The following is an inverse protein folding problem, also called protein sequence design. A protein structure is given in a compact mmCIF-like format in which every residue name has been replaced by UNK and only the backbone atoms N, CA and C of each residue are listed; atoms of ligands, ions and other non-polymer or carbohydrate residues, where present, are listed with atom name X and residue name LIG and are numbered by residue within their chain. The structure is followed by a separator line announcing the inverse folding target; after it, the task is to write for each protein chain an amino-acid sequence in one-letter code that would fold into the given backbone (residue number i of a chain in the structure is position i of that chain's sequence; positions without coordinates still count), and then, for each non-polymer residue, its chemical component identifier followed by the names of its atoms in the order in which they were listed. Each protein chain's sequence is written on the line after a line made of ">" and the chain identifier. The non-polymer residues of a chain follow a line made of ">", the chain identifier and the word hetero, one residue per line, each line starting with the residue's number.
data_IF_157604474017
#
_entry.id   IF_157604474017
#
_cell.length_a   1.000
_cell.length_b   1.000
_cell.length_c   1.000
_cell.angle_alpha   90.00
_cell.angle_beta   90.00
_cell.angle_gamma   90.00
#
_symmetry.space_group_name_H-M   'P 1'
#
loop_
_entity.id
_entity.type
_entity.pdbx_description
1 polymer ?
#
# COMPACT_ATOMS: atom_id res chain seq x y z
N UNK A 1 15.36 -8.68 21.05
CA UNK A 1 14.58 -7.19 21.45
C UNK A 1 13.43 -7.35 20.24
N UNK A 2 12.09 -7.47 21.02
CA UNK A 2 11.06 -7.35 20.21
C UNK A 2 10.36 -6.58 20.78
N UNK A 3 9.40 -5.52 19.95
CA UNK A 3 8.55 -4.27 20.33
C UNK A 3 7.64 -4.69 20.62
N UNK A 4 6.97 -3.76 22.14
CA UNK A 4 5.79 -3.86 22.64
C UNK A 4 4.85 -3.03 22.47
N UNK A 5 4.01 -3.03 23.02
CA UNK A 5 2.75 -1.78 23.06
C UNK A 5 2.98 -0.85 23.98
N UNK A 6 4.56 -0.96 24.93
CA UNK A 6 4.91 0.59 25.65
C UNK A 6 6.16 0.97 25.07
N UNK A 7 6.55 0.22 24.18
CA UNK A 7 7.80 0.47 23.45
C UNK A 7 7.44 2.20 22.87
N UNK A 8 8.49 2.90 23.02
CA UNK A 8 8.50 4.04 22.20
C UNK A 8 8.80 4.45 21.29
N UNK A 9 8.09 5.60 20.23
CA UNK A 9 8.04 5.39 18.64
C UNK A 9 9.68 5.88 18.63
N UNK A 10 10.38 7.06 19.50
CA UNK A 10 11.47 7.41 19.38
C UNK A 10 12.60 5.93 18.83
N UNK A 11 12.01 5.16 19.75
CA UNK A 11 13.17 3.86 20.04
C UNK A 11 12.95 2.79 18.64
N UNK A 12 11.64 2.82 18.15
CA UNK A 12 11.75 2.48 16.89
C UNK A 12 12.54 3.37 15.89
N UNK A 13 12.17 4.45 15.97
CA UNK A 13 12.58 5.23 14.81
C UNK A 13 14.67 4.89 14.57
N UNK A 14 15.06 5.08 15.76
CA UNK A 14 16.34 5.40 16.34
C UNK A 14 16.54 3.85 16.28
N UNK A 15 16.22 2.63 16.33
CA UNK A 15 17.20 1.42 16.08
C UNK A 15 17.94 1.70 14.91
N UNK A 16 18.92 0.71 16.15
CA UNK A 16 20.04 0.67 14.47
C UNK A 16 19.88 -0.33 13.35
N UNK A 17 19.14 -0.86 13.75
CA UNK A 17 18.17 -1.80 12.31
C UNK A 17 17.60 -0.85 11.64
N UNK A 18 17.18 -0.17 11.69
CA UNK A 18 16.47 0.96 10.96
C UNK A 18 17.27 2.04 10.38
N UNK A 19 18.51 2.22 10.67
CA UNK A 19 19.24 3.04 10.38
C UNK A 19 19.12 3.22 9.03
N UNK A 20 18.61 4.83 8.71
CA UNK A 20 18.27 5.98 7.56
C UNK A 20 17.32 5.67 6.68
N UNK A 21 15.97 4.86 7.80
CA UNK A 21 14.96 4.76 6.87
C UNK A 21 13.73 4.35 8.05
N UNK A 22 13.98 4.28 9.35
CA UNK A 22 13.25 4.10 10.80
C UNK A 22 12.35 5.31 10.38
N UNK A 23 12.55 6.60 10.22
CA UNK A 23 11.72 7.83 9.88
C UNK A 23 10.15 7.39 9.34
N UNK A 24 10.75 6.85 8.36
CA UNK A 24 9.53 6.27 7.46
C UNK A 24 8.49 5.55 7.68
N UNK A 25 9.06 4.74 8.82
CA UNK A 25 7.76 3.86 9.37
C UNK A 25 6.64 4.42 9.97
N UNK A 26 6.99 5.94 10.30
CA UNK A 26 5.47 6.46 10.74
C UNK A 26 5.22 7.54 9.92
N UNK A 27 4.28 8.28 9.81
CA UNK A 27 3.99 9.32 8.83
C UNK A 27 4.54 10.32 9.33
N UNK A 28 5.43 11.28 8.21
CA UNK A 28 6.41 12.32 8.49
C UNK A 28 5.25 13.70 8.54
N UNK A 29 4.67 13.68 7.86
CA UNK A 29 3.86 14.78 8.24
C UNK A 29 2.98 15.04 9.51
N UNK A 30 2.76 13.93 10.10
CA UNK A 30 1.90 13.91 11.83
C UNK A 30 3.19 14.65 12.61
N UNK A 31 2.86 15.23 13.70
CA UNK A 31 3.45 15.64 14.81
C UNK A 31 3.06 14.74 15.76
N UNK A 32 4.04 13.31 15.67
CA UNK A 32 4.31 12.37 17.07
C UNK A 32 5.01 13.07 18.58
N UNK A 33 4.67 13.11 19.92
CA UNK A 33 5.62 12.97 20.62
C UNK A 33 6.26 12.15 21.04
N UNK A 34 7.80 12.59 20.97
CA UNK A 34 8.44 11.47 20.99
C UNK A 34 8.53 9.90 21.86
N UNK A 35 7.58 10.89 22.79
CA UNK A 35 7.57 9.61 23.95
C UNK A 35 6.41 9.16 23.83
N UNK A 36 5.27 9.05 22.76
CA UNK A 36 4.13 8.14 22.71
C UNK A 36 4.77 6.70 22.45
N UNK A 37 3.77 5.81 22.84
CA UNK A 37 4.15 4.43 22.64
C UNK A 37 3.38 4.37 21.16
N UNK A 38 3.55 3.14 20.69
CA UNK A 38 2.53 1.95 19.79
C UNK A 38 1.15 2.45 20.22
N UNK A 39 1.26 1.88 21.34
CA UNK A 39 -0.26 1.49 21.98
C UNK A 39 -0.77 3.93 21.75
N UNK A 40 -0.10 4.11 22.15
CA UNK A 40 -0.87 5.98 22.35
C UNK A 40 -0.70 6.03 20.84
N UNK A 41 -0.26 5.84 20.20
CA UNK A 41 -0.31 6.53 18.20
C UNK A 41 -1.44 5.58 17.58
N UNK A 42 -1.77 4.23 18.08
CA UNK A 42 -2.72 3.57 17.83
C UNK A 42 -3.98 3.91 18.02
N UNK A 43 -4.48 3.71 19.63
CA UNK A 43 -5.13 4.91 20.37
C UNK A 43 -5.61 6.53 20.21
N UNK A 44 -4.81 7.19 19.41
CA UNK A 44 -4.75 8.57 19.05
C UNK A 44 -5.95 8.83 18.04
N UNK A 45 -6.33 10.22 18.04
CA UNK A 45 -6.55 10.94 16.97
C UNK A 45 -6.37 11.01 15.87
N UNK A 46 -4.76 10.76 15.76
CA UNK A 46 -3.61 11.55 14.92
C UNK A 46 -4.32 10.71 13.45
N UNK A 47 -5.07 9.48 13.22
CA UNK A 47 -5.52 8.59 12.39
C UNK A 47 -7.11 8.86 11.93
N UNK A 48 -7.93 10.34 12.44
CA UNK A 48 -8.85 10.08 12.53
C UNK A 48 -10.14 9.75 11.27
N UNK A 49 -9.50 9.40 9.61
CA UNK A 49 -9.81 8.77 9.00
C UNK A 49 -10.10 7.10 8.86
N UNK A 50 -9.31 6.47 10.07
CA UNK A 50 -9.06 5.43 10.21
C UNK A 50 -9.88 4.63 11.27
N UNK A 51 -11.22 3.65 10.76
CA UNK A 51 -12.00 2.96 11.82
C UNK A 51 -11.44 1.79 12.31
N UNK A 52 -10.76 0.77 12.27
CA UNK A 52 -10.24 -0.12 12.50
C UNK A 52 -8.89 -0.27 12.70
N UNK A 53 -8.04 0.48 13.87
CA UNK A 53 -6.98 0.48 14.25
C UNK A 53 -6.73 -0.45 15.26
N UNK A 54 -5.30 -1.34 15.10
CA UNK A 54 -5.43 -2.31 15.92
C UNK A 54 -3.68 -1.94 16.41
N UNK A 55 -3.50 -2.30 17.66
CA UNK A 55 -2.00 -2.52 18.08
C UNK A 55 -1.27 -3.33 18.17
N UNK A 56 -2.17 -4.48 17.96
CA UNK A 56 -1.51 -5.87 17.64
C UNK A 56 -0.68 -6.40 16.43
N UNK A 57 -1.48 -5.56 15.21
CA UNK A 57 -1.08 -5.74 14.01
C UNK A 57 -0.23 -4.67 13.75
N UNK A 58 -0.24 -3.32 14.29
CA UNK A 58 1.03 -2.51 14.22
C UNK A 58 2.38 -3.52 14.25
N UNK A 59 1.95 -3.86 15.46
CA UNK A 59 3.11 -4.56 16.36
C UNK A 59 3.77 -6.03 15.85
N UNK A 60 3.21 -6.71 14.90
CA UNK A 60 3.26 -7.94 13.90
C UNK A 60 3.78 -7.04 12.99
N UNK A 61 3.28 -6.09 12.36
CA UNK A 61 4.08 -5.55 11.03
C UNK A 61 5.57 -4.99 11.75
N UNK A 62 5.78 -4.00 12.61
CA UNK A 62 6.80 -3.38 12.93
C UNK A 62 8.06 -4.91 13.78
N UNK A 63 7.40 -6.10 14.54
CA UNK A 63 8.40 -7.23 14.36
C UNK A 63 9.15 -8.16 13.35
N UNK A 64 7.89 -8.29 12.55
CA UNK A 64 8.53 -8.55 11.11
C UNK A 64 9.52 -7.90 10.25
N UNK A 65 9.47 -6.59 10.33
CA UNK A 65 10.36 -5.67 10.01
C UNK A 65 11.66 -5.48 10.74
N UNK A 66 11.74 -5.86 12.37
CA UNK A 66 12.96 -5.99 12.79
C UNK A 66 12.93 -6.91 12.55
N UNK A 67 12.88 -8.05 13.06
CA UNK A 67 13.64 -9.83 12.78
C UNK A 67 14.07 -9.56 10.88
N UNK A 68 13.59 -9.23 9.92
CA UNK A 68 14.49 -9.42 9.09
C UNK A 68 15.45 -8.39 8.73
N UNK A 69 15.38 -6.97 9.58
CA UNK A 69 16.54 -6.34 9.35
C UNK A 69 17.27 -6.90 10.20
N UNK A 70 17.52 -7.31 11.04
CA UNK A 70 18.45 -8.27 12.18
C UNK A 70 19.02 -9.59 11.69
N UNK A 71 18.78 -10.28 10.66
CA UNK A 71 18.91 -11.49 9.78
C UNK A 71 19.59 -10.17 8.63
N UNK A 72 19.90 -9.56 8.69
CA UNK A 72 20.82 -8.36 7.46
C UNK A 72 19.38 -8.83 6.31
N UNK A 73 18.31 -8.54 6.35
CA UNK A 73 17.41 -8.72 5.07
C UNK A 73 17.08 -7.52 4.58
N UNK A 74 17.77 -6.63 3.16
CA UNK A 74 17.15 -5.27 2.42
C UNK A 74 15.86 -5.48 2.71
N UNK A 75 14.99 -4.62 3.95
CA UNK A 75 13.90 -4.72 3.80
C UNK A 75 13.38 -3.04 3.31
N UNK A 76 14.18 -1.87 2.64
CA UNK A 76 13.92 -0.81 2.34
C UNK A 76 14.80 -0.58 1.09
N UNK A 77 14.09 0.34 0.09
CA UNK A 77 14.82 0.29 -0.90
C UNK A 77 14.88 1.78 -1.72
N UNK A 78 15.17 2.41 -1.61
CA UNK A 78 15.11 4.06 -2.01
C UNK A 78 14.90 3.96 -3.67
N UNK A 79 14.03 5.12 -3.86
CA UNK A 79 13.29 4.71 -5.22
C UNK A 79 13.84 5.57 -6.18
N UNK A 80 14.79 6.63 -5.73
CA UNK A 80 15.87 7.57 -6.10
C UNK A 80 17.63 7.27 -6.34
N UNK A 81 18.03 7.68 -7.24
CA UNK A 81 19.78 7.89 -6.79
C UNK A 81 20.05 9.51 -6.23
N UNK A 82 21.46 9.18 -5.73
CA UNK A 82 21.72 9.91 -4.85
C UNK A 82 22.04 11.46 -5.59
N UNK A 83 22.02 11.37 -6.76
CA UNK A 83 22.06 12.44 -7.48
C UNK A 83 21.27 13.17 -7.67
N UNK A 84 19.75 12.31 -7.67
CA UNK A 84 18.32 13.28 -7.62
C UNK A 84 17.68 13.40 -6.02
N UNK A 85 18.39 12.73 -5.03
CA UNK A 85 18.23 13.18 -4.06
C UNK A 85 18.92 13.97 -3.28
N UNK A 86 20.54 14.55 -3.82
CA UNK A 86 21.28 16.01 -3.69
C UNK A 86 20.57 16.87 -4.38
N UNK A 87 20.22 16.72 -5.43
CA UNK A 87 18.89 17.93 -6.22
C UNK A 87 17.78 18.63 -5.90
N UNK A 88 17.10 17.41 -5.12
CA UNK A 88 15.75 17.54 -4.53
C UNK A 88 15.54 16.51 -3.10
N UNK A 89 16.41 16.88 -2.07
CA UNK A 89 16.53 16.58 -1.03
C UNK A 89 14.72 15.54 -0.18
N UNK A 90 13.98 16.16 -0.52
CA UNK A 90 12.35 15.57 -0.26
C UNK A 90 13.04 13.97 -0.58
N UNK A 91 13.21 13.62 -2.13
CA UNK A 91 13.21 12.32 -2.37
C UNK A 91 13.97 11.47 -1.56
N UNK A 92 14.61 11.90 -0.08
CA UNK A 92 14.89 11.37 0.82
C UNK A 92 13.56 10.66 1.77
N UNK A 93 12.90 11.54 1.77
CA UNK A 93 11.51 10.76 2.39
C UNK A 93 10.21 9.96 1.46
N UNK A 94 11.40 9.28 0.76
CA UNK A 94 10.40 8.34 -0.59
C UNK A 94 11.12 6.87 -0.64
N UNK A 95 10.33 5.50 -0.39
CA UNK A 95 10.88 4.63 -1.06
C UNK A 95 10.07 3.23 -0.79
N UNK A 96 10.60 2.08 -1.16
CA UNK A 96 9.76 0.80 -1.28
C UNK A 96 10.12 0.11 0.39
N UNK A 97 9.22 0.04 1.14
CA UNK A 97 9.31 -1.63 2.23
C UNK A 97 9.05 -2.53 1.81
N UNK A 98 9.70 -3.26 1.91
CA UNK A 98 9.79 -4.93 1.03
C UNK A 98 8.93 -6.20 2.25
N UNK A 99 8.39 -5.95 2.03
CA UNK A 99 8.06 -8.08 2.53
C UNK A 99 8.08 -8.87 1.60
N UNK A 100 8.94 -9.56 1.51
CA UNK A 100 9.37 -10.68 1.03
C UNK A 100 8.60 -11.82 1.03
N UNK A 101 8.38 -12.74 -0.10
CA UNK A 101 7.77 -14.02 -0.23
C UNK A 101 8.42 -14.80 -0.71
N UNK A 102 7.94 -15.54 -1.71
CA UNK A 102 8.69 -16.31 -2.34
C UNK A 102 9.29 -15.99 -3.97
N UNK A 103 10.94 -16.43 -3.78
CA UNK A 103 11.50 -15.78 -5.32
C UNK A 103 11.10 -16.14 -6.28
N UNK A 104 11.15 -15.17 -7.29
CA UNK A 104 10.44 -15.64 -8.81
C UNK A 104 8.84 -15.77 -8.60
N UNK A 105 7.88 -15.53 -7.58
CA UNK A 105 6.73 -14.73 -7.62
C UNK A 105 6.67 -13.52 -7.91
N UNK A 106 5.12 -13.63 -8.46
CA UNK A 106 4.79 -11.61 -8.96
C UNK A 106 4.43 -10.87 -7.83
N UNK A 107 4.82 -9.71 -7.85
CA UNK A 107 4.20 -9.16 -6.73
C UNK A 107 3.34 -7.94 -6.57
N UNK A 108 2.97 -7.44 -5.46
CA UNK A 108 2.19 -6.07 -5.16
C UNK A 108 3.07 -5.01 -4.95
N UNK A 109 2.19 -4.30 -5.34
CA UNK A 109 3.21 -2.60 -5.26
C UNK A 109 1.48 -1.70 -4.32
N UNK A 110 1.57 -1.34 -3.26
CA UNK A 110 0.45 -1.15 -2.30
C UNK A 110 1.12 0.03 -1.44
N UNK A 111 -0.30 0.99 -1.89
CA UNK A 111 -0.24 2.56 -2.01
C UNK A 111 -1.12 2.52 -0.70
N UNK A 112 -0.92 3.40 0.61
CA UNK A 112 -1.72 3.89 1.91
C UNK A 112 -2.48 4.68 2.03
N UNK A 113 -3.62 5.21 2.23
CA UNK A 113 -4.08 6.17 2.68
C UNK A 113 -3.93 7.26 2.85
N UNK A 114 -4.44 8.19 3.49
CA UNK A 114 -4.08 9.56 3.92
C UNK A 114 -4.43 10.84 3.64
N UNK A 115 -5.57 10.72 2.68
CA UNK A 115 -6.11 11.70 2.09
C UNK A 115 -4.63 13.02 1.13
N UNK A 116 -3.96 12.38 0.58
CA UNK A 116 -2.55 12.86 0.43
C UNK A 116 -2.33 14.08 1.29
N UNK A 117 -2.59 14.15 2.45
CA UNK A 117 -2.23 15.12 3.65
C UNK A 117 -0.90 14.17 3.81
N UNK A 118 -0.66 12.69 4.55
CA UNK A 118 0.08 11.89 5.07
C UNK A 118 -0.18 10.21 4.73
N UNK A 119 1.08 9.69 4.89
CA UNK A 119 1.25 8.43 4.23
C UNK A 119 0.87 7.62 5.30
N UNK A 120 -0.52 6.85 5.81
CA UNK A 120 -0.82 5.78 7.01
C UNK A 120 -0.23 4.43 7.04
N UNK A 121 1.18 3.95 6.13
CA UNK A 121 1.72 2.97 5.94
C UNK A 121 1.39 1.83 7.08
N UNK A 122 1.96 2.28 7.99
CA UNK A 122 1.52 1.14 9.10
C UNK A 122 0.08 1.08 9.59
N UNK A 123 -0.52 1.06 9.37
CA UNK A 123 -2.02 1.17 9.13
C UNK A 123 -2.91 0.61 7.93
N UNK A 124 -2.25 0.97 7.19
CA UNK A 124 -3.04 0.40 5.60
C UNK A 124 -2.05 -0.62 4.83
N UNK A 125 -0.96 0.53 3.91
CA UNK A 125 -0.18 -0.64 3.23
C UNK A 125 0.95 -1.95 3.86
N UNK A 126 1.43 -1.75 5.25
CA UNK A 126 1.88 -2.58 5.42
C UNK A 126 1.27 -3.73 5.98
N UNK A 127 -0.03 -3.57 6.83
CA UNK A 127 -0.21 -4.70 7.02
C UNK A 127 -0.46 -5.61 5.82
N UNK A 128 -1.08 -4.98 4.92
CA UNK A 128 -1.86 -5.70 3.84
C UNK A 128 -0.30 -5.92 3.06
N UNK A 129 0.64 -5.75 2.91
CA UNK A 129 1.83 -6.59 2.49
C UNK A 129 2.34 -7.67 3.30
N UNK A 130 2.45 -7.46 4.86
CA UNK A 130 2.97 -8.53 5.34
C UNK A 130 2.00 -9.84 5.18
N UNK A 131 0.83 -9.56 4.62
CA UNK A 131 -0.37 -10.82 4.38
C UNK A 131 -0.05 -11.07 3.56
N UNK A 132 0.24 -10.38 2.50
CA UNK A 132 0.68 -11.12 1.39
C UNK A 132 1.70 -12.02 1.44
N UNK A 133 2.65 -11.26 1.91
CA UNK A 133 4.14 -11.84 1.93
C UNK A 133 3.87 -13.28 2.86
N UNK A 134 3.15 -13.57 3.90
CA UNK A 134 2.97 -14.66 4.65
C UNK A 134 2.15 -15.52 3.50
N UNK A 135 1.17 -15.08 2.22
CA UNK A 135 0.73 -16.27 1.22
C UNK A 135 2.30 -16.72 0.32
N UNK A 136 3.00 -16.29 0.39
CA UNK A 136 4.35 -16.48 -0.70
C UNK A 136 4.43 -14.76 -1.67
N UNK A 137 3.09 -14.09 -1.64
CA UNK A 137 3.54 -13.08 -2.71
C UNK A 137 4.36 -12.28 -2.09
N UNK A 138 5.29 -11.44 -3.49
CA UNK A 138 6.05 -10.40 -3.15
C UNK A 138 5.26 -9.11 -2.90
N UNK A 139 5.60 -8.13 -2.09
CA UNK A 139 4.75 -6.99 -1.32
C UNK A 139 5.58 -6.00 -1.08
N UNK A 140 5.52 -4.67 -1.96
CA UNK A 140 6.34 -3.82 -1.65
C UNK A 140 4.77 -2.74 -1.27
N UNK A 141 5.26 -1.75 -0.19
CA UNK A 141 4.37 -0.89 1.01
C UNK A 141 5.43 0.43 -0.13
N UNK A 142 4.91 1.34 -0.94
CA UNK A 142 5.07 2.73 -1.16
C UNK A 142 4.85 3.89 0.29
N UNK A 143 6.17 4.35 0.28
CA UNK A 143 6.20 5.60 1.55
C UNK A 143 6.28 6.71 -0.01
N UNK A 144 5.16 7.38 -0.16
CA UNK A 144 5.27 8.07 -1.28
C UNK A 144 5.29 9.85 -0.51
N UNK A 145 5.90 10.77 -1.11
CA UNK A 145 5.57 12.14 -1.23
C UNK A 145 3.75 12.75 -1.33
N UNK A 146 3.30 12.98 0.10
CA UNK A 146 1.67 13.57 -0.69
C UNK A 146 1.93 14.17 -2.23
N UNK A 147 2.15 15.54 -1.99
CA UNK A 147 2.44 16.01 -3.06
C UNK A 147 2.82 15.80 -4.54
N UNK A 148 3.67 14.37 -4.55
CA UNK A 148 4.38 13.92 -5.54
C UNK A 148 3.73 12.59 -5.75
N UNK A 149 2.82 12.07 -5.13
CA UNK A 149 2.64 10.81 -4.40
C UNK A 149 1.97 9.67 -6.59
N UNK A 150 2.43 10.45 -7.21
CA UNK A 150 1.95 10.34 -8.83
C UNK A 150 2.73 9.52 -9.50
N UNK A 151 3.71 10.58 -9.08
CA UNK A 151 5.19 10.69 -9.80
C UNK A 151 6.41 9.44 -8.84
N UNK A 152 5.83 9.50 -7.25
CA UNK A 152 6.77 8.58 -6.77
C UNK A 152 6.25 7.27 -7.38
N UNK A 153 4.64 7.17 -7.27
CA UNK A 153 4.14 5.54 -7.34
C UNK A 153 5.27 5.07 -8.92
N UNK A 154 5.19 6.15 -10.22
CA UNK A 154 5.81 5.60 -11.29
C UNK A 154 6.82 5.68 -10.72
N UNK A 155 7.88 5.97 -10.41
CA UNK A 155 9.43 6.04 -10.06
C UNK A 155 9.42 4.93 -9.47
N UNK A 156 8.50 4.45 -8.14
CA UNK A 156 8.23 2.80 -8.02
C UNK A 156 8.30 1.53 -8.70
N UNK A 157 7.17 1.88 -9.87
CA UNK A 157 7.22 1.25 -10.78
C UNK A 157 8.39 0.99 -11.88
N UNK A 158 8.96 2.14 -12.21
CA UNK A 158 10.32 2.10 -13.14
C UNK A 158 11.57 1.21 -12.42
N UNK A 159 11.36 1.80 -11.04
CA UNK A 159 12.36 0.66 -9.94
C UNK A 159 12.11 -0.53 -9.78
N UNK A 160 10.91 -1.40 -9.79
CA UNK A 160 10.71 -2.66 -9.57
C UNK A 160 11.11 -3.57 -10.82
N UNK A 161 11.04 -2.89 -11.77
CA UNK A 161 10.62 -3.38 -13.07
C UNK A 161 12.04 -3.36 -13.61
N UNK A 162 13.41 -2.49 -13.69
CA UNK A 162 14.62 -2.15 -13.91
C UNK A 162 15.46 -3.55 -12.93
N UNK A 163 14.86 -3.80 -11.70
CA UNK A 163 15.31 -4.31 -10.57
C UNK A 163 14.76 -5.66 -10.28
N UNK A 164 14.03 -6.09 -11.03
CA UNK A 164 13.19 -7.25 -10.89
C UNK A 164 14.28 -8.69 -11.15
N UNK A 165 15.38 -8.90 -11.64
CA UNK A 165 16.25 -9.49 -11.54
C UNK A 165 16.84 -9.44 -10.08
N UNK A 166 17.36 -8.75 -9.63
CA UNK A 166 17.98 -8.53 -9.20
C UNK A 166 17.08 -8.99 -6.92
N UNK A 167 16.06 -8.23 -7.62
CA UNK A 167 14.83 -8.64 -6.45
C UNK A 167 14.26 -9.57 -6.34
N UNK A 168 14.39 -11.01 -7.31
CA UNK A 168 14.00 -12.09 -7.80
C UNK A 168 12.23 -11.85 -8.22
N UNK A 169 11.98 -10.88 -8.43
CA UNK A 169 10.39 -10.87 -8.91
C UNK A 169 10.05 -11.34 -10.08
N UNK A 170 8.62 -11.44 -10.60
CA UNK A 170 8.57 -11.59 -11.99
C UNK A 170 7.83 -10.51 -11.93
N UNK A 171 7.54 -9.26 -13.06
CA UNK A 171 7.26 -8.12 -13.16
C UNK A 171 5.98 -8.12 -13.99
N UNK A 172 5.75 -9.31 -15.01
CA UNK A 172 4.63 -9.07 -15.53
C UNK A 172 3.13 -9.20 -15.83
N UNK A 173 3.29 -9.63 -14.14
CA UNK A 173 1.92 -10.30 -13.43
C UNK A 173 1.59 -9.48 -12.18
N UNK A 174 2.28 -8.42 -12.19
CA UNK A 174 2.15 -7.38 -10.76
C UNK A 174 0.83 -6.79 -10.45
N UNK A 175 0.62 -6.55 -9.55
CA UNK A 175 -0.90 -5.74 -8.87
C UNK A 175 -0.52 -4.04 -8.38
N UNK A 176 -1.27 -3.30 -8.52
CA UNK A 176 -1.19 -2.05 -8.04
C UNK A 176 -2.92 -2.32 -6.58
N UNK A 177 -2.54 -1.95 -5.37
CA UNK A 177 -2.98 -1.86 -4.26
C UNK A 177 -3.24 -0.46 -3.85
N UNK A 178 -4.08 -0.40 -3.05
CA UNK A 178 -4.60 0.86 -2.27
C UNK A 178 -5.56 0.79 -1.39
N UNK A 179 -5.83 1.91 -0.57
CA UNK A 179 -6.54 2.45 0.39
C UNK A 179 -7.05 3.99 0.07
N UNK A 180 -7.88 4.06 0.05
CA UNK A 180 -8.47 6.46 -0.21
C UNK A 180 -7.86 6.50 -0.56
N UNK A 181 -7.01 7.55 -0.74
CA UNK A 181 -6.29 8.14 -1.18
C UNK A 181 -4.77 7.15 -2.46
N UNK A 182 -4.58 6.05 -1.55
CA UNK A 182 -3.78 5.18 -2.35
C UNK A 182 -4.44 4.23 -3.27
N UNK A 183 -5.45 4.35 -2.98
CA UNK A 183 -6.34 3.44 -4.13
C UNK A 183 -6.51 4.62 -5.82
N UNK A 184 -6.79 5.71 -5.46
CA UNK A 184 -7.23 6.81 -6.20
C UNK A 184 -5.50 6.79 -7.07
N UNK A 185 -4.65 6.39 -6.63
CA UNK A 185 -3.43 6.24 -7.23
C UNK A 185 -2.93 4.70 -7.57
N UNK A 186 -3.63 3.38 -7.50
CA UNK A 186 -3.74 2.22 -7.69
C UNK A 186 -4.44 2.44 -8.76
N UNK A 187 -5.59 3.27 -9.13
CA UNK A 187 -6.62 3.22 -10.01
C UNK A 187 -5.57 4.19 -11.26
N UNK A 188 -5.32 5.45 -10.57
CA UNK A 188 -4.86 6.00 -11.88
C UNK A 188 -3.15 5.68 -12.73
N UNK A 189 -2.75 4.59 -11.92
CA UNK A 189 -1.19 3.77 -12.39
C UNK A 189 -2.05 2.54 -12.89
N UNK A 190 -3.16 1.84 -12.77
CA UNK A 190 -3.54 0.57 -13.25
C UNK A 190 -4.31 1.36 -14.34
N UNK A 191 -4.41 2.70 -15.10
CA UNK A 191 -4.51 2.84 -16.42
C UNK A 191 -3.39 2.92 -17.28
N UNK A 192 -3.68 2.23 -18.45
CA UNK A 192 -2.75 1.77 -18.82
C UNK A 192 -1.76 3.40 -19.87
N UNK A 193 -2.43 4.00 -20.32
CA UNK A 193 -2.45 5.64 -21.03
C UNK A 193 -1.60 6.78 -20.06
N UNK A 194 -2.47 5.97 -18.50
CA UNK A 194 -1.59 7.11 -17.35
C UNK A 194 -0.21 6.21 -17.36
N UNK A 195 0.08 5.48 -17.10
CA UNK A 195 0.84 4.84 -16.56
C UNK A 195 2.20 4.26 -17.93
N UNK A 196 1.71 4.61 -18.96
CA UNK A 196 2.55 4.85 -20.01
C UNK A 196 3.14 6.27 -20.43
N UNK A 197 2.42 7.41 -19.92
CA UNK A 197 2.56 8.70 -19.40
C UNK A 197 3.38 9.26 -18.36
N UNK A 198 3.42 8.39 -17.15
CA UNK A 198 3.64 9.03 -16.10
C UNK A 198 5.59 8.11 -16.04
N UNK A 199 5.45 7.21 -16.75
CA UNK A 199 6.81 6.05 -16.27
C UNK A 199 7.84 6.30 -17.66
N UNK A 200 8.90 6.25 -16.84
CA UNK A 200 10.27 6.19 -18.59
C UNK A 200 10.22 5.07 -18.73
N UNK A 201 10.29 4.22 -18.29
CA UNK A 201 10.31 2.89 -19.02
C UNK A 201 8.69 2.07 -19.47
N UNK A 202 9.20 1.33 -20.80
CA UNK A 202 7.98 0.87 -21.09
C UNK A 202 7.29 -0.52 -20.44
N UNK A 203 6.42 -0.24 -19.15
CA UNK A 203 5.87 -1.25 -18.42
C UNK A 203 4.63 -1.69 -18.42
N UNK A 204 4.70 -2.99 -19.00
CA UNK A 204 3.53 -3.66 -18.85
C UNK A 204 2.20 -3.38 -18.05
N UNK A 205 1.05 -3.58 -18.40
CA UNK A 205 -0.40 -3.11 -17.21
C UNK A 205 -0.30 -4.21 -16.61
N UNK A 206 -0.93 -3.33 -15.08
CA UNK A 206 -0.60 -4.24 -13.92
C UNK A 206 -2.41 -5.46 -13.89
N UNK A 207 -2.25 -6.44 -13.44
CA UNK A 207 -2.67 -8.02 -14.11
C UNK A 207 -4.12 -7.15 -13.36
N UNK A 208 -4.30 -6.10 -12.02
CA UNK A 208 -5.30 -5.66 -11.75
C UNK A 208 -5.00 -4.29 -10.75
N UNK A 209 -5.80 -4.07 -10.22
CA UNK A 209 -5.93 -2.66 -9.41
C UNK A 209 -6.86 -3.51 -8.09
N UNK A 210 -6.19 -3.22 -6.74
CA UNK A 210 -7.19 -3.05 -5.75
C UNK A 210 -7.90 -1.82 -5.12
N UNK A 211 -8.82 -1.62 -5.42
CA UNK A 211 -9.45 -0.33 -5.26
C UNK A 211 -10.47 -0.38 -3.65
N UNK A 212 -9.87 0.12 -2.02
CA UNK A 212 -10.82 0.02 -1.09
C UNK A 212 -10.82 1.79 -0.81
N UNK A 213 -12.69 1.65 0.03
CA UNK A 213 -13.03 2.66 0.35
C UNK A 213 -12.29 3.92 -0.42
N UNK A 214 -12.74 4.17 -1.56
CA UNK A 214 -12.78 5.14 -2.66
C UNK A 214 -13.59 5.73 -3.25
N UNK A 215 -13.89 7.40 -3.36
CA UNK A 215 -15.23 7.63 -4.32
C UNK A 215 -14.39 8.42 -5.63
N UNK A 216 -13.43 7.48 -6.15
CA UNK A 216 -13.31 7.57 -7.83
C UNK A 216 -14.29 7.48 -8.41
N UNK A 217 -14.55 8.43 -9.44
CA UNK A 217 -15.59 7.39 -10.82
C UNK A 217 -15.20 6.98 -11.34
N UNK A 218 -14.43 7.77 -12.07
CA UNK A 218 -13.60 7.88 -13.73
C UNK A 218 -13.64 6.78 -13.71
N UNK A 219 -13.87 6.33 -15.23
CA UNK A 219 -13.71 4.84 -16.04
C UNK A 219 -13.26 5.12 -17.56
N UNK A 220 -12.08 4.04 -17.84
CA UNK A 220 -11.38 4.16 -19.13
C UNK A 220 -11.62 2.86 -19.90
N UNK A 221 -11.33 2.40 -21.11
CA UNK A 221 -11.54 1.54 -21.72
C UNK A 221 -9.96 0.83 -21.56
N UNK A 222 -8.68 1.48 -21.05
CA UNK A 222 -7.38 1.62 -20.67
C UNK A 222 -7.63 1.13 -19.41
N UNK A 223 -8.24 1.09 -18.41
CA UNK A 223 -8.59 0.66 -16.97
C UNK A 223 -8.06 -0.60 -16.76
N UNK A 224 -7.07 -1.12 -15.62
CA UNK A 224 -7.25 -2.90 -15.11
C UNK A 224 -8.43 -3.47 -14.73
N UNK A 225 -8.35 -4.73 -14.66
CA UNK A 225 -9.25 -5.35 -13.90
C UNK A 225 -9.44 -5.10 -12.49
N UNK A 226 -10.43 -4.92 -11.53
CA UNK A 226 -10.52 -4.29 -10.40
C UNK A 226 -11.27 -5.01 -9.46
N UNK A 227 -10.53 -5.14 -8.42
CA UNK A 227 -11.40 -5.44 -7.14
C UNK A 227 -11.54 -4.66 -6.33
N UNK A 228 -12.71 -4.65 -5.68
CA UNK A 228 -12.49 -3.57 -5.05
C UNK A 228 -13.92 -3.40 -3.40
N UNK A 229 -13.51 -2.80 -2.38
CA UNK A 229 -14.41 -2.52 -1.22
C UNK A 229 -14.60 -1.54 -0.77
N UNK A 230 -15.23 -1.70 0.44
CA UNK A 230 -16.30 -0.19 1.21
C UNK A 230 -17.29 -0.92 2.13
N UNK A 231 -16.87 -0.05 3.26
CA UNK A 231 -18.01 -0.16 4.49
C UNK A 231 -18.98 0.49 3.92
N UNK A 232 -20.62 0.62 4.26
CA UNK A 232 -21.45 1.30 4.28
C UNK A 232 -21.61 2.30 5.20
N UNK A 233 -21.10 2.26 6.11
CA UNK A 233 -21.07 3.17 7.36
C UNK A 233 -19.43 4.61 6.60
N UNK A 234 -19.56 4.39 5.92
CA UNK A 234 -18.23 4.98 5.36
C UNK A 234 -18.56 6.36 4.81
N UNK A 235 -18.43 7.51 5.63
CA UNK A 235 -18.46 8.83 5.01
C UNK A 235 -17.68 9.40 4.83
N UNK A 236 -16.74 9.48 4.31
CA UNK A 236 -16.07 9.76 2.89
C UNK A 236 -16.04 9.38 2.10
N UNK A 237 -16.18 8.05 1.77
CA UNK A 237 -16.17 7.52 0.41
C UNK A 237 -17.74 6.42 0.39
N UNK A 238 -18.55 7.32 -0.31
CA UNK A 238 -19.48 6.80 -0.75
C UNK A 238 -19.79 5.87 -1.47
N UNK A 239 -19.67 4.02 -1.06
CA UNK A 239 -20.18 2.77 -1.76
C UNK A 239 -20.55 2.96 -3.38
N UNK A 240 -21.63 3.44 -2.90
CA UNK A 240 -22.76 3.60 -4.08
C UNK A 240 -21.88 4.06 -5.33
N UNK A 241 -21.28 4.79 -4.96
CA UNK A 241 -19.74 5.27 -5.89
C UNK A 241 -19.33 4.46 -6.82
N UNK A 242 -18.62 3.64 -6.22
CA UNK A 242 -17.31 2.96 -6.07
C UNK A 242 -18.64 1.76 -7.02
N UNK A 243 -19.95 1.40 -6.41
CA UNK A 243 -20.60 0.26 -7.16
C UNK A 243 -20.60 0.59 -8.74
N UNK A 244 -21.30 1.94 -8.78
CA UNK A 244 -21.27 2.44 -9.81
C UNK A 244 -20.01 2.87 -10.82
N UNK A 245 -18.73 3.09 -10.50
CA UNK A 245 -18.05 2.77 -11.26
C UNK A 245 -17.54 1.28 -11.88
N UNK A 246 -17.47 -0.03 -11.02
CA UNK A 246 -17.13 -1.15 -11.14
C UNK A 246 -18.74 -1.84 -12.24
N UNK A 247 -19.87 -1.16 -11.96
CA UNK A 247 -20.86 -1.71 -13.15
C UNK A 247 -20.33 -1.09 -14.62
N UNK A 248 -19.52 0.21 -14.49
CA UNK A 248 -19.80 0.88 -15.67
C UNK A 248 -18.41 -0.03 -16.37
N UNK A 249 -17.54 -0.09 -15.35
CA UNK A 249 -16.02 -1.33 -15.60
C UNK A 249 -16.53 -2.05 -16.77
N UNK A 250 -17.29 -2.40 -15.95
CA UNK A 250 -18.08 -4.16 -16.70
C UNK A 250 -18.90 -3.63 -18.29
N UNK A 251 -19.36 -2.74 -18.20
CA UNK A 251 -19.80 -2.38 -19.60
C UNK A 251 -18.87 -2.18 -20.71
N UNK A 252 -17.81 -1.80 -20.07
CA UNK A 252 -16.34 -1.77 -21.26
C UNK A 252 -16.09 -3.01 -21.27
N UNK A 253 -16.53 -4.40 -20.83
CA UNK A 253 -15.42 -5.72 -20.92
C UNK A 253 -14.21 -5.78 -20.19
N UNK A 254 -14.28 -4.86 -19.00
CA UNK A 254 -13.63 -4.99 -18.01
C UNK A 254 -13.72 -5.77 -16.92
N UNK A 255 -13.15 -6.81 -16.44
CA UNK A 255 -13.68 -7.41 -15.21
C UNK A 255 -13.49 -6.72 -14.11
N UNK A 256 -14.50 -6.95 -13.24
CA UNK A 256 -14.58 -6.15 -11.95
C UNK A 256 -14.80 -7.02 -10.79
N UNK A 257 -14.96 -6.85 -9.07
CA UNK A 257 -15.35 -7.39 -8.20
C UNK A 257 -15.77 -6.62 -6.94
N UNK A 258 -17.00 -6.38 -6.42
CA UNK A 258 -17.15 -5.58 -5.60
C UNK A 258 -17.27 -6.32 -4.20
N UNK A 259 -17.09 -6.08 -2.95
CA UNK A 259 -17.60 -5.88 -1.83
C UNK A 259 -18.01 -4.99 -0.70
N UNK A 260 -19.20 -4.79 -0.86
CA UNK A 260 -19.64 -3.84 0.50
C UNK A 260 -19.79 -4.56 2.00
N UNK A 261 -19.16 -3.92 2.74
CA UNK A 261 -19.58 -4.37 4.55
C UNK A 261 -20.35 -3.96 4.83
N UNK A 262 -21.78 -4.27 5.41
CA UNK A 262 -22.49 -3.48 6.15
C UNK A 262 -21.60 -3.21 7.77
N UNK A 263 -21.90 -1.74 8.17
CA UNK A 263 -21.64 -1.26 9.37
C UNK A 263 -19.99 -0.86 9.31
N UNK A 264 -19.29 -1.38 8.24
CA UNK A 264 -17.98 -0.73 8.70
C UNK A 264 -17.82 0.66 7.63
N UNK A 265 -16.82 1.46 8.36
CA UNK A 265 -16.61 2.74 8.64
C UNK A 265 -15.44 2.94 7.07
N UNK A 266 -14.71 4.39 7.28
CA UNK A 266 -13.89 4.30 6.01
C UNK A 266 -12.09 3.88 7.08
N UNK A 267 -11.92 3.40 5.86
CA UNK A 267 -10.29 2.87 6.54
C UNK A 267 -10.18 1.80 7.53
N UNK A 268 -10.99 0.87 7.16
CA UNK A 268 -10.68 -0.55 7.91
C UNK A 268 -9.43 -1.67 7.69
N UNK A 269 -8.55 -0.93 6.46
CA UNK A 269 -6.73 -1.69 6.52
C UNK A 269 -7.58 -3.24 5.99
N UNK A 270 -6.41 -4.09 7.15
CA UNK A 270 -6.87 -5.71 6.52
C UNK A 270 -8.45 -6.27 7.26
N UNK A 271 -9.31 -5.51 7.91
CA UNK A 271 -10.25 -5.62 8.20
C UNK A 271 -10.69 -6.62 9.30
N UNK A 272 -9.30 -6.63 10.10
CA UNK A 272 -8.83 -7.55 11.44
C UNK A 272 -9.95 -7.83 12.13
N UNK A 273 -10.40 -8.91 12.72
CA UNK A 273 -11.96 -8.83 13.35
C UNK A 273 -12.96 -7.71 13.23
N UNK A 274 -13.52 -7.72 12.08
CA UNK A 274 -14.61 -7.02 11.47
C UNK A 274 -15.26 -8.44 10.61
N UNK A 275 -16.76 -7.65 10.05
CA UNK A 275 -17.50 -8.41 8.97
C UNK A 275 -16.53 -8.55 7.54
N UNK A 276 -15.19 -7.81 7.60
CA UNK A 276 -14.22 -7.74 6.22
C UNK A 276 -13.00 -8.44 6.53
N UNK A 277 -12.60 -9.23 7.44
CA UNK A 277 -11.78 -10.21 7.85
C UNK A 277 -11.72 -10.93 6.53
N UNK A 278 -10.85 -11.63 5.56
CA UNK A 278 -10.19 -12.35 4.81
C UNK A 278 -10.54 -12.17 3.30
N UNK A 279 -10.93 -10.66 3.14
CA UNK A 279 -11.21 -9.84 1.83
C UNK A 279 -9.73 -9.67 0.99
N UNK A 280 -8.60 -10.30 1.49
CA UNK A 280 -7.50 -10.23 0.94
C UNK A 280 -7.30 -11.32 0.07
N UNK A 281 -8.25 -12.82 0.62
CA UNK A 281 -8.12 -14.07 -0.37
C UNK A 281 -9.10 -13.99 -1.35
N UNK A 282 -10.02 -12.84 -0.66
CA UNK A 282 -10.83 -12.61 -2.33
C UNK A 282 -10.44 -11.81 -3.41
N UNK A 283 -9.49 -10.98 -2.66
CA UNK A 283 -8.73 -10.09 -4.27
C UNK A 283 -7.31 -10.95 -4.13
N UNK A 284 -6.87 -11.84 -3.87
CA UNK A 284 -5.42 -12.74 -4.32
C UNK A 284 -6.35 -13.35 -5.77
N UNK A 285 -7.52 -14.06 -4.65
CA UNK A 285 -8.41 -15.10 -5.89
C UNK A 285 -9.02 -14.83 -7.63
N UNK A 286 -8.99 -13.01 -7.27
CA UNK A 286 -9.55 -12.51 -8.55
C UNK A 286 -8.10 -11.90 -9.08
N UNK A 287 -7.02 -12.42 -8.29
CA UNK A 287 -5.49 -11.72 -8.84
C UNK A 287 -5.75 -12.88 -10.06
N UNK A 288 -5.34 -14.00 -9.23
CA UNK A 288 -4.96 -15.29 -10.05
C UNK A 288 -6.14 -15.78 -11.03
N UNK A 289 -7.23 -15.43 -11.16
CA UNK A 289 -8.45 -15.26 -12.13
C UNK A 289 -7.97 -14.20 -13.29
N UNK A 290 -7.54 -13.26 -13.65
CA UNK A 290 -6.97 -12.76 -14.30
C UNK A 290 -5.54 -12.92 -14.93
N UNK A 291 -4.58 -13.63 -14.26
CA UNK A 291 -3.48 -13.96 -15.00
C UNK A 291 -3.81 -15.19 -15.70
N UNK A 292 -4.70 -15.86 -15.14
CA UNK A 292 -5.11 -17.59 -15.93
C UNK A 292 -5.80 -16.87 -17.26
N UNK A 293 -6.06 -16.10 -17.83
CA UNK A 293 -7.00 -15.74 -19.19
C UNK A 293 -6.10 -15.90 -19.77
#
# INVERSE_FOLDING_TARGET
>A
MVFTKDTKIREIIQHPSFRGFGHLLFPLQLAFHPEETVQDVTDSNHFIWYSNLKTKTSLEVLNNLLERAQKNEQIFFPIYDEDEMVKDPSKRETGLFYFKGKEYEKFALINAGGGFHYVAALHDSFPQALALSQRGYNAFALIYRPKKAYEDLAQALDYLFSHSSELKIVPDQYSLWGGSAGARMAIRLGNKSELQRLTRTSIEPASMVVSQYTSYSSVSRDDAPTYANCGTNDWIANWQVMENRLKNLKKLGIDSQFHVYKGLGHGFGIGKDTVAEGWIDNAISFWEKQINK
#
